data_IF_774723317337
#
_entry.id   IF_774723317337
#
_cell.length_a   1.000
_cell.length_b   1.000
_cell.length_c   1.000
_cell.angle_alpha   90.00
_cell.angle_beta   90.00
_cell.angle_gamma   90.00
#
_symmetry.space_group_name_H-M   'P 1'
#
loop_
_entity.id
_entity.type
_entity.pdbx_description
1 polymer ?
#
# COMPACT_ATOMS: atom_id res chain seq x y z
N UNK A 1 -1.73 7.03 21.99
CA UNK A 1 -1.37 8.47 21.07
C UNK A 1 -2.57 8.93 20.81
N UNK A 2 -2.93 10.55 20.94
CA UNK A 2 -3.58 10.80 21.21
C UNK A 2 -4.24 11.54 19.20
N UNK A 3 -2.81 11.61 18.74
CA UNK A 3 -2.51 11.90 17.28
C UNK A 3 -1.38 11.11 16.94
N UNK A 4 -0.45 10.14 17.68
CA UNK A 4 0.72 9.61 16.87
C UNK A 4 0.46 8.44 17.21
N UNK A 5 1.78 7.94 15.58
CA UNK A 5 1.99 6.58 15.29
C UNK A 5 3.00 5.85 16.43
N UNK A 6 2.34 4.62 16.76
CA UNK A 6 3.26 4.05 17.73
C UNK A 6 3.43 2.58 17.05
N UNK A 7 4.58 2.23 17.17
CA UNK A 7 4.77 0.60 16.54
C UNK A 7 4.69 -0.01 18.29
N UNK A 8 4.46 -1.78 18.61
CA UNK A 8 4.45 -2.09 18.99
C UNK A 8 4.92 -3.62 18.20
N UNK A 9 6.00 -4.39 18.96
CA UNK A 9 6.16 -5.72 18.32
C UNK A 9 6.41 -6.62 19.30
N UNK A 10 5.31 -7.69 19.75
CA UNK A 10 4.88 -8.86 20.47
C UNK A 10 4.98 -10.01 19.32
N UNK A 11 5.30 -10.74 21.14
CA UNK A 11 5.56 -12.26 20.28
C UNK A 11 4.58 -13.30 21.30
N UNK A 12 3.96 -14.23 20.76
CA UNK A 12 3.18 -15.07 20.93
C UNK A 12 3.30 -15.74 22.77
N UNK A 13 2.77 -15.07 23.57
CA UNK A 13 2.83 -15.65 25.42
C UNK A 13 2.59 -16.89 25.44
N UNK A 14 2.96 -17.88 24.84
CA UNK A 14 1.95 -19.03 25.50
C UNK A 14 0.93 -19.59 25.45
N UNK A 15 0.27 -19.45 26.38
CA UNK A 15 -0.85 -19.46 26.95
C UNK A 15 -1.64 -17.92 26.49
N UNK A 16 -1.34 -17.13 26.08
CA UNK A 16 -2.29 -15.62 25.75
C UNK A 16 -2.83 -16.16 24.10
N UNK A 17 -3.90 -15.35 24.18
CA UNK A 17 -4.55 -15.39 22.63
C UNK A 17 -3.49 -15.06 21.57
N UNK A 18 -3.29 -15.66 19.92
CA UNK A 18 -2.25 -15.31 19.09
C UNK A 18 -2.24 -13.38 18.96
N UNK A 19 -0.68 -12.94 18.95
CA UNK A 19 -0.65 -11.57 18.80
C UNK A 19 -1.24 -11.94 17.13
N UNK A 20 -2.05 -10.78 16.47
CA UNK A 20 -2.15 -10.46 15.44
C UNK A 20 -1.97 -9.49 15.11
N UNK A 21 -1.58 -9.10 13.90
CA UNK A 21 -0.93 -7.65 13.62
C UNK A 21 -2.63 -6.62 12.96
N UNK A 22 -2.21 -5.63 13.12
CA UNK A 22 -3.26 -4.59 13.31
C UNK A 22 -3.29 -3.43 13.41
N UNK A 23 -3.78 -2.51 13.60
CA UNK A 23 -3.87 -0.70 13.79
C UNK A 23 -5.21 -0.78 15.07
N UNK A 24 -4.44 -0.28 16.34
CA UNK A 24 -6.01 0.33 16.74
C UNK A 24 -5.84 2.08 17.41
N UNK A 25 -6.41 2.61 17.11
CA UNK A 25 -6.07 4.03 17.56
C UNK A 25 -4.53 4.75 18.17
N UNK A 26 -4.00 4.34 16.24
CA UNK A 26 -2.96 5.11 16.29
C UNK A 26 -1.61 4.16 16.56
N UNK A 27 -1.75 2.63 17.09
CA UNK A 27 -0.97 1.83 17.58
C UNK A 27 -0.79 0.75 16.42
N UNK A 28 0.11 0.62 15.69
CA UNK A 28 0.48 -0.61 14.68
C UNK A 28 0.97 -1.65 15.95
N UNK A 29 0.03 -2.46 16.14
CA UNK A 29 0.75 -4.16 16.40
C UNK A 29 1.13 -5.07 15.36
N UNK A 30 2.56 -5.49 15.49
CA UNK A 30 3.13 -6.05 14.81
C UNK A 30 3.17 -7.65 15.73
N UNK A 31 2.97 -8.77 15.39
CA UNK A 31 3.55 -10.17 15.27
C UNK A 31 5.16 -10.50 14.99
N UNK A 32 5.50 -10.79 16.09
CA UNK A 32 6.59 -11.50 15.65
C UNK A 32 6.93 -12.28 15.02
N UNK A 33 5.67 -13.46 15.08
CA UNK A 33 5.61 -14.18 13.86
C UNK A 33 5.36 -13.54 12.76
N UNK A 34 4.80 -12.59 12.11
CA UNK A 34 5.24 -12.16 10.65
C UNK A 34 6.18 -11.82 10.73
N UNK A 35 7.12 -11.61 11.29
CA UNK A 35 8.86 -11.59 11.33
C UNK A 35 10.09 -12.67 10.63
N UNK A 36 8.98 -13.98 10.84
CA UNK A 36 9.35 -15.32 10.63
C UNK A 36 9.40 -15.87 9.29
N UNK A 37 10.21 -16.17 8.16
CA UNK A 37 10.23 -16.54 6.82
C UNK A 37 9.21 -17.49 6.98
N UNK A 38 9.61 -18.36 7.45
CA UNK A 38 8.80 -20.29 7.91
C UNK A 38 7.10 -19.77 7.70
N UNK A 39 7.01 -18.66 9.00
CA UNK A 39 6.01 -18.38 9.20
C UNK A 39 4.68 -17.84 8.27
N UNK A 40 5.53 -16.81 7.27
CA UNK A 40 5.29 -15.82 6.11
C UNK A 40 4.70 -16.44 5.53
N UNK A 41 5.92 -17.02 5.06
CA UNK A 41 5.70 -18.73 3.65
C UNK A 41 3.99 -19.23 3.75
N UNK A 42 4.33 -19.94 4.81
CA UNK A 42 2.88 -20.86 5.21
C UNK A 42 1.58 -19.97 5.13
N UNK A 43 1.33 -18.65 5.50
CA UNK A 43 0.47 -18.06 5.42
C UNK A 43 0.11 -17.31 4.24
N UNK A 44 1.19 -17.01 3.57
CA UNK A 44 1.33 -16.40 2.07
C UNK A 44 0.38 -17.54 1.06
N UNK A 45 0.87 -18.91 1.38
CA UNK A 45 0.67 -19.97 0.25
C UNK A 45 -0.70 -20.42 1.26
N UNK A 46 -0.75 -20.59 2.27
CA UNK A 46 -2.16 -20.44 2.53
C UNK A 46 -3.48 -19.44 2.61
N UNK A 47 -3.27 -18.24 2.22
CA UNK A 47 -3.91 -17.28 2.06
C UNK A 47 -4.44 -17.03 0.54
N UNK A 48 -3.38 -17.62 -0.12
CA UNK A 48 -3.43 -17.28 -1.83
C UNK A 48 -2.48 -16.29 -2.22
N UNK A 49 -1.92 -15.42 -1.04
CA UNK A 49 -1.00 -14.29 -1.35
C UNK A 49 0.11 -14.15 -2.36
N UNK A 50 -0.03 -13.34 -3.66
CA UNK A 50 1.07 -13.47 -4.23
C UNK A 50 2.69 -12.60 -3.62
N UNK A 51 2.35 -11.98 -2.54
CA UNK A 51 3.23 -11.39 -2.05
C UNK A 51 2.48 -10.81 -0.44
N UNK A 52 3.28 -11.47 0.53
CA UNK A 52 3.27 -10.77 2.00
C UNK A 52 4.78 -10.69 2.54
N UNK A 53 5.20 -8.98 2.94
CA UNK A 53 6.44 -9.06 3.18
C UNK A 53 5.43 -7.97 4.92
N UNK A 54 6.95 -8.25 5.47
CA UNK A 54 6.56 -7.30 7.05
C UNK A 54 6.19 -5.69 6.80
N UNK A 55 7.01 -5.61 5.66
CA UNK A 55 6.91 -3.90 5.46
C UNK A 55 5.70 -3.72 4.30
N UNK A 56 5.50 -4.59 3.68
CA UNK A 56 3.93 -4.35 3.30
C UNK A 56 2.72 -4.13 4.11
N UNK A 57 2.99 -4.91 5.22
CA UNK A 57 2.02 -4.55 6.47
C UNK A 57 2.15 -3.78 7.30
N UNK A 58 3.54 -2.50 7.42
CA UNK A 58 3.96 -1.91 7.79
C UNK A 58 2.78 -0.79 7.28
N UNK A 59 3.15 -0.63 6.03
CA UNK A 59 2.51 0.54 4.93
C UNK A 59 0.95 0.14 5.26
N UNK A 60 0.45 -0.97 5.00
CA UNK A 60 -0.92 -1.04 5.16
C UNK A 60 -1.65 -0.49 6.56
N UNK A 61 -1.34 -0.79 7.36
CA UNK A 61 -1.55 -0.36 8.91
C UNK A 61 -1.16 0.92 8.92
N UNK A 62 -0.05 2.12 8.48
CA UNK A 62 -0.40 3.19 8.06
C UNK A 62 -1.58 3.99 7.05
N UNK A 63 -1.37 3.14 6.12
CA UNK A 63 -2.68 3.28 5.19
C UNK A 63 -3.89 3.66 6.41
N UNK A 64 -4.27 2.83 7.33
CA UNK A 64 -5.51 2.73 8.06
C UNK A 64 -5.68 4.58 8.96
N UNK A 65 -4.10 4.14 9.54
CA UNK A 65 -3.90 5.60 10.34
C UNK A 65 -4.06 6.78 9.70
N UNK A 66 -3.80 7.04 8.40
CA UNK A 66 -3.73 8.03 7.91
C UNK A 66 -4.98 8.54 7.19
N UNK A 67 -6.02 7.20 7.05
CA UNK A 67 -7.55 7.02 6.86
C UNK A 67 -8.09 8.05 8.30
N UNK A 68 -7.97 7.59 8.95
CA UNK A 68 -8.51 8.63 10.37
C UNK A 68 -8.03 10.17 10.40
N UNK A 69 -7.03 10.74 9.94
CA UNK A 69 -6.25 11.74 9.82
C UNK A 69 -7.09 12.37 9.15
N UNK A 70 -7.00 12.07 7.90
CA UNK A 70 -6.99 12.51 6.64
C UNK A 70 -7.89 12.62 5.96
N UNK A 71 -9.07 11.86 6.30
CA UNK A 71 -10.71 11.59 5.87
C UNK A 71 -12.09 11.55 6.50
N UNK A 72 -11.54 10.22 8.14
CA UNK A 72 -12.74 10.37 8.87
C UNK A 72 -12.98 11.89 9.30
N UNK A 73 -14.69 12.04 9.02
CA UNK A 73 -14.66 13.42 9.22
C UNK A 73 -14.24 14.57 8.51
N UNK A 74 -13.89 14.69 7.66
CA UNK A 74 -13.29 15.79 6.69
C UNK A 74 -13.98 15.90 5.22
N UNK A 75 -13.61 16.59 4.46
CA UNK A 75 -14.24 16.96 3.02
C UNK A 75 -14.12 15.83 2.04
N UNK A 76 -13.06 14.99 2.33
CA UNK A 76 -12.42 14.21 1.29
C UNK A 76 -12.91 13.12 1.39
N UNK A 77 -14.09 12.66 2.63
CA UNK A 77 -14.88 11.46 2.52
C UNK A 77 -15.79 11.67 1.58
N UNK A 78 -16.55 12.41 0.58
CA UNK A 78 -17.13 11.87 -0.41
C UNK A 78 -16.88 11.48 -1.72
N UNK A 79 -15.33 12.17 -1.70
CA UNK A 79 -14.60 11.57 -3.15
C UNK A 79 -13.67 10.39 -2.74
N UNK A 80 -13.36 9.95 -1.32
CA UNK A 80 -13.31 8.40 -1.14
C UNK A 80 -14.60 7.85 -1.15
N UNK A 81 -15.53 7.67 -0.82
CA UNK A 81 -16.80 6.72 -1.37
C UNK A 81 -17.05 6.73 -2.61
N UNK A 82 -16.70 7.89 -3.66
CA UNK A 82 -16.49 7.61 -4.73
C UNK A 82 -15.76 6.67 -5.40
N UNK A 83 -14.44 6.23 -5.00
CA UNK A 83 -13.49 5.76 -5.35
C UNK A 83 -13.38 4.12 -4.82
N UNK A 84 -13.71 3.85 -3.28
CA UNK A 84 -13.59 2.99 -2.73
C UNK A 84 -14.42 2.18 -1.84
N UNK A 85 -15.88 2.85 -2.25
CA UNK A 85 -17.14 2.53 -1.96
C UNK A 85 -17.56 2.93 -0.47
N UNK A 86 -18.93 2.62 0.10
CA UNK A 86 -19.41 2.87 1.09
C UNK A 86 -18.81 2.49 2.43
N UNK A 87 -17.55 2.81 3.30
CA UNK A 87 -16.91 2.41 4.85
C UNK A 87 -18.17 2.09 5.91
N UNK A 88 -19.47 2.59 5.51
CA UNK A 88 -20.14 2.64 6.34
C UNK A 88 -20.99 1.00 6.69
N UNK A 89 -20.35 0.26 5.86
CA UNK A 89 -20.95 -1.13 5.90
C UNK A 89 -20.21 -1.63 6.95
N UNK A 90 -21.01 -2.82 7.76
CA UNK A 90 -20.22 -3.12 8.72
C UNK A 90 -19.17 -4.37 8.34
N UNK A 91 -18.05 -3.88 9.09
CA UNK A 91 -17.06 -4.20 8.55
C UNK A 91 -16.47 -5.93 9.39
N UNK A 92 -16.93 -6.33 10.47
CA UNK A 92 -16.70 -7.71 10.78
C UNK A 92 -17.65 -8.74 9.58
N UNK A 93 -18.93 -8.24 9.18
CA UNK A 93 -19.75 -8.81 8.81
C UNK A 93 -19.51 -9.14 6.89
N UNK A 94 -18.68 -7.86 6.48
CA UNK A 94 -18.24 -7.86 5.74
C UNK A 94 -16.63 -8.67 5.14
N UNK A 95 -15.53 -9.08 6.28
CA UNK A 95 -15.06 -10.08 6.50
C UNK A 95 -15.24 -11.19 6.49
N UNK A 96 -16.21 -11.44 7.25
CA UNK A 96 -16.52 -12.80 7.19
C UNK A 96 -17.41 -12.95 5.55
N UNK A 97 -17.96 -12.36 5.12
CA UNK A 97 -18.42 -12.45 3.82
C UNK A 97 -17.04 -12.75 2.50
N UNK A 98 -16.52 -11.78 2.95
CA UNK A 98 -14.96 -12.30 2.04
C UNK A 98 -14.40 -13.57 2.57
N UNK A 99 -13.99 -13.63 3.30
CA UNK A 99 -13.21 -15.25 3.90
C UNK A 99 -14.65 -16.56 3.11
N UNK A 100 -15.50 -16.29 3.34
CA UNK A 100 -16.54 -17.41 2.65
C UNK A 100 -16.59 -17.30 1.36
N UNK A 101 -16.57 -15.80 0.39
CA UNK A 101 -16.40 -16.51 -0.65
C UNK A 101 -15.18 -16.26 -1.43
N UNK A 102 -14.34 -15.64 -1.09
CA UNK A 102 -13.20 -15.02 -1.42
C UNK A 102 -13.83 -13.46 -2.34
N UNK A 103 -12.42 -13.39 -2.86
CA UNK A 103 -12.75 -11.90 -3.96
C UNK A 103 -13.90 -11.97 -4.96
N UNK A 104 -14.53 -11.42 -5.33
CA UNK A 104 -15.76 -11.45 -6.58
C UNK A 104 -14.97 -11.53 -7.65
N UNK A 105 -15.87 -12.31 -8.79
CA UNK A 105 -15.17 -12.41 -10.48
C UNK A 105 -14.81 -10.72 -10.74
N UNK A 106 -13.80 -10.63 -11.56
CA UNK A 106 -13.28 -9.14 -12.30
C UNK A 106 -12.39 -8.56 -11.24
N UNK A 107 -12.21 -8.51 -9.93
CA UNK A 107 -11.51 -7.70 -9.14
C UNK A 107 -10.54 -7.24 -9.74
N UNK A 108 -9.17 -7.91 -10.37
CA UNK A 108 -8.55 -7.23 -10.61
C UNK A 108 -8.66 -5.85 -11.96
N UNK A 109 -9.92 -5.52 -12.56
CA UNK A 109 -10.34 -4.46 -12.56
C UNK A 109 -10.29 -3.51 -12.05
N UNK A 110 -10.12 -3.22 -11.05
CA UNK A 110 -10.67 -2.22 -9.81
C UNK A 110 -9.76 -1.82 -9.04
N UNK A 111 -9.43 -3.30 -7.96
CA UNK A 111 -8.33 -3.48 -7.24
C UNK A 111 -7.27 -3.64 -7.46
N UNK A 112 -6.59 -3.29 -6.37
CA UNK A 112 -5.11 -3.73 -6.19
C UNK A 112 -4.71 -5.12 -6.17
N UNK A 113 -5.53 -6.11 -4.91
CA UNK A 113 -5.57 -6.90 -4.46
C UNK A 113 -6.53 -7.30 -4.81
N UNK A 114 -6.80 -9.03 -4.23
CA UNK A 114 -8.12 -9.41 -3.67
C UNK A 114 -8.59 -8.99 -2.38
N UNK A 115 -7.87 -8.96 -1.54
CA UNK A 115 -8.20 -8.27 -0.37
C UNK A 115 -8.68 -7.30 0.07
N UNK A 116 -7.94 -6.13 -0.94
CA UNK A 116 -8.84 -4.65 -1.43
C UNK A 116 -10.38 -4.84 -1.38
N UNK A 117 -10.95 -6.13 -1.96
CA UNK A 117 -12.20 -6.78 -2.46
C UNK A 117 -12.84 -6.25 -0.91
N UNK A 118 -12.36 -6.75 0.37
CA UNK A 118 -13.25 -7.18 1.34
C UNK A 118 -14.12 -6.09 2.23
N UNK A 119 -13.46 -4.91 2.16
CA UNK A 119 -13.67 -3.62 2.66
C UNK A 119 -13.40 -2.49 2.14
N UNK A 120 -13.90 -1.31 1.76
CA UNK A 120 -13.40 -0.01 1.81
C UNK A 120 -12.68 0.82 2.21
N UNK A 121 -11.91 0.09 3.55
CA UNK A 121 -11.16 0.50 4.31
C UNK A 121 -10.09 -0.08 4.10
N UNK A 122 -10.30 -1.36 3.78
CA UNK A 122 -9.12 -2.59 3.20
C UNK A 122 -8.50 -1.88 1.76
N UNK A 123 -9.40 -1.64 0.73
CA UNK A 123 -9.15 -1.46 -0.43
C UNK A 123 -8.16 0.17 -0.45
N UNK A 124 -8.42 1.21 0.55
CA UNK A 124 -7.55 2.26 0.97
C UNK A 124 -6.38 2.15 1.17
N UNK A 125 -6.48 0.94 2.36
CA UNK A 125 -5.24 0.63 2.94
C UNK A 125 -4.27 -0.21 2.21
N UNK A 126 -4.79 -0.94 1.54
CA UNK A 126 -3.78 -1.88 0.53
C UNK A 126 -3.52 -0.83 -0.83
N UNK A 127 -4.33 0.51 -1.14
CA UNK A 127 -3.70 0.86 -2.11
C UNK A 127 -2.73 2.14 -1.42
N UNK A 128 -3.13 2.69 -0.27
CA UNK A 128 -1.81 3.26 0.66
C UNK A 128 -0.68 2.81 0.61
N UNK A 129 -0.46 1.48 0.71
CA UNK A 129 0.66 0.52 0.79
C UNK A 129 1.27 0.60 -0.45
N UNK A 130 0.85 0.55 -1.66
CA UNK A 130 1.15 0.55 -2.26
C UNK A 130 1.65 1.55 -3.23
N UNK A 131 0.81 2.93 -3.11
CA UNK A 131 1.16 4.34 -2.97
C UNK A 131 2.33 4.65 -2.61
N UNK A 132 3.10 3.75 -1.29
CA UNK A 132 3.96 3.96 -0.09
C UNK A 132 5.02 3.02 -1.14
N UNK A 133 4.70 1.73 -1.58
CA UNK A 133 5.68 1.12 -2.20
C UNK A 133 6.58 1.51 -3.43
N UNK A 134 5.35 2.21 -4.18
CA UNK A 134 6.10 3.11 -5.28
C UNK A 134 6.06 3.61 -5.60
N UNK A 135 6.30 4.93 -4.68
CA UNK A 135 6.68 6.45 -4.61
C UNK A 135 8.53 5.82 -3.92
N UNK A 136 8.81 4.68 -2.66
CA UNK A 136 9.87 5.29 -2.11
C UNK A 136 10.53 4.19 -2.93
N UNK A 137 10.65 3.37 -4.23
CA UNK A 137 11.44 2.54 -5.16
C UNK A 137 11.62 3.35 -6.16
N UNK A 138 10.51 4.10 -6.95
CA UNK A 138 11.01 4.94 -7.97
C UNK A 138 11.83 6.34 -7.44
N UNK A 139 11.96 6.71 -5.75
CA UNK A 139 12.69 7.54 -4.85
C UNK A 139 14.04 6.84 -5.34
N UNK A 140 14.32 5.70 -4.91
CA UNK A 140 15.31 4.81 -4.79
C UNK A 140 16.26 4.46 -6.07
N UNK A 141 15.63 4.13 -7.01
CA UNK A 141 15.77 4.06 -8.18
C UNK A 141 16.32 5.22 -8.94
N UNK A 142 15.84 6.79 -8.76
CA UNK A 142 16.31 7.91 -9.03
C UNK A 142 17.66 8.06 -8.20
N UNK A 143 17.86 8.16 -6.51
CA UNK A 143 18.97 8.12 -6.16
C UNK A 143 20.08 7.16 -6.31
N UNK A 144 19.68 5.69 -6.83
CA UNK A 144 20.60 5.07 -7.60
C UNK A 144 21.05 5.42 -8.76
N UNK A 145 20.34 6.21 -9.76
CA UNK A 145 20.39 6.75 -11.25
C UNK A 145 20.15 5.07 -12.07
N UNK A 146 19.20 4.72 -11.55
CA UNK A 146 18.92 3.87 -12.21
C UNK A 146 18.53 4.32 -13.47
N UNK A 147 18.25 3.23 -14.88
CA UNK A 147 18.00 3.78 -16.04
C UNK A 147 18.11 2.19 -17.06
N UNK A 148 16.77 2.45 -17.92
CA UNK A 148 16.63 1.31 -18.65
C UNK A 148 16.75 1.53 -20.48
N UNK A 149 16.89 1.23 -21.16
CA UNK A 149 16.82 1.58 -22.68
C UNK A 149 16.84 -0.13 -23.31
N UNK A 150 15.63 -0.39 -22.89
CA UNK A 150 15.16 -2.02 -23.91
C UNK A 150 15.48 -1.81 -25.17
N UNK A 151 16.14 -2.96 -25.96
CA UNK A 151 16.27 -3.42 -26.89
C UNK A 151 15.44 -3.50 -27.68
N UNK A 152 13.70 -3.54 -26.97
CA UNK A 152 12.45 -4.24 -27.34
C UNK A 152 11.82 -3.02 -28.56
N UNK A 153 12.33 -2.24 -29.08
CA UNK A 153 11.76 -1.02 -29.49
C UNK A 153 10.25 -0.22 -28.94
N UNK A 154 10.28 -1.09 -27.81
CA UNK A 154 9.06 0.01 -27.02
C UNK A 154 8.93 0.88 -26.23
N UNK A 155 8.64 1.93 -26.74
CA UNK A 155 9.03 3.65 -25.74
C UNK A 155 8.25 3.29 -24.46
N UNK A 156 7.35 2.30 -24.32
CA UNK A 156 6.90 2.70 -23.05
C UNK A 156 7.85 1.71 -21.28
N UNK A 157 8.84 0.82 -22.17
CA UNK A 157 10.08 0.32 -21.58
C UNK A 157 10.77 0.84 -21.07
N UNK A 158 11.34 2.62 -21.52
CA UNK A 158 12.45 2.62 -21.30
C UNK A 158 12.40 3.98 -20.26
N UNK A 159 13.23 3.87 -19.33
CA UNK A 159 13.12 4.51 -18.28
C UNK A 159 14.40 5.67 -18.31
N UNK A 160 14.10 7.06 -18.64
CA UNK A 160 14.62 8.14 -18.51
C UNK A 160 15.49 8.84 -17.16
N UNK A 161 16.66 9.36 -16.82
CA UNK A 161 16.74 9.35 -15.33
C UNK A 161 15.40 10.57 -14.90
N UNK A 162 15.36 10.24 -13.82
CA UNK A 162 14.32 10.90 -13.21
C UNK A 162 14.84 11.93 -12.37
N UNK A 163 14.16 13.52 -12.53
CA UNK A 163 14.75 14.49 -12.43
C UNK A 163 14.11 15.00 -11.04
N UNK A 164 13.15 14.59 -10.32
CA UNK A 164 12.07 14.75 -9.38
C UNK A 164 12.37 14.40 -8.11
N UNK A 165 11.78 14.83 -6.77
CA UNK A 165 11.54 13.90 -5.60
C UNK A 165 10.48 13.22 -5.49
N UNK A 166 10.02 12.10 -5.41
CA UNK A 166 8.66 11.32 -5.89
C UNK A 166 7.91 11.98 -4.36
N UNK A 167 8.39 11.90 -3.39
CA UNK A 167 7.80 12.66 -2.20
C UNK A 167 7.42 14.35 -2.03
N UNK A 168 7.89 14.67 -3.04
CA UNK A 168 7.36 16.12 -3.30
C UNK A 168 6.98 16.20 -4.66
N UNK A 169 6.43 14.86 -5.67
CA UNK A 169 5.55 15.45 -6.37
C UNK A 169 4.57 15.25 -6.40
N UNK A 170 3.72 16.27 -6.54
CA UNK A 170 2.16 16.21 -6.21
C UNK A 170 0.88 15.64 -7.64
N UNK A 171 1.70 15.18 -8.58
CA UNK A 171 0.86 14.44 -10.13
C UNK A 171 1.76 12.69 -9.81
N UNK A 172 0.57 11.83 -9.17
CA UNK A 172 0.92 10.59 -9.38
C UNK A 172 1.08 9.95 -10.76
N UNK A 173 0.61 10.74 -11.83
CA UNK A 173 1.03 9.80 -13.09
C UNK A 173 2.24 10.11 -13.42
N UNK A 174 3.13 11.15 -13.08
CA UNK A 174 4.73 11.62 -13.24
C UNK A 174 5.33 10.38 -12.66
N UNK A 175 4.95 10.04 -11.39
CA UNK A 175 5.23 8.19 -10.65
C UNK A 175 5.31 7.46 -11.33
N UNK A 176 4.09 7.46 -11.57
CA UNK A 176 3.41 5.87 -12.83
C UNK A 176 4.26 5.87 -13.25
N UNK A 177 4.79 7.00 -14.35
CA UNK A 177 5.32 7.23 -15.78
C UNK A 177 6.73 6.05 -15.50
N UNK A 178 7.13 6.73 -14.48
CA UNK A 178 8.35 6.20 -13.73
C UNK A 178 8.25 4.69 -12.97
N UNK A 179 7.19 4.53 -12.58
CA UNK A 179 7.56 2.69 -11.86
C UNK A 179 6.53 1.82 -13.18
N UNK A 180 6.04 2.15 -13.81
CA UNK A 180 5.83 1.12 -15.17
C UNK A 180 6.92 0.36 -15.92
N UNK A 181 7.89 1.21 -16.17
CA UNK A 181 9.37 0.86 -16.72
C UNK A 181 10.10 -0.10 -15.65
N UNK A 182 10.16 0.55 -14.25
CA UNK A 182 11.07 0.12 -13.50
C UNK A 182 10.48 -1.60 -13.43
N UNK A 183 9.30 -1.14 -12.66
CA UNK A 183 8.63 -2.65 -11.79
C UNK A 183 8.68 -3.42 -13.30
N UNK A 184 8.35 -3.36 -14.69
CA UNK A 184 8.61 -4.02 -15.61
C UNK A 184 10.30 -4.65 -15.63
N UNK A 185 11.32 -3.55 -15.30
CA UNK A 185 12.91 -4.22 -15.32
C UNK A 185 12.94 -5.39 -13.77
N UNK A 186 12.14 -4.94 -12.53
CA UNK A 186 12.38 -5.90 -11.54
C UNK A 186 11.90 -7.10 -11.88
N UNK A 187 10.51 -7.27 -12.46
CA UNK A 187 10.08 -8.70 -12.66
C UNK A 187 11.05 -9.01 -13.90
N UNK A 188 11.60 -8.78 -14.93
CA UNK A 188 12.32 -9.37 -15.67
C UNK A 188 13.53 -10.10 -14.98
N UNK A 189 14.28 -8.83 -14.42
CA UNK A 189 15.47 -9.84 -13.53
C UNK A 189 15.27 -10.98 -12.59
N UNK A 190 14.34 -10.65 -11.79
CA UNK A 190 13.97 -11.79 -10.87
C UNK A 190 13.45 -13.01 -11.63
N UNK A 191 12.32 -13.08 -12.70
CA UNK A 191 12.12 -13.95 -13.29
C UNK A 191 13.94 -14.92 -14.17
N UNK A 192 14.29 -14.02 -14.76
CA UNK A 192 15.92 -14.16 -15.00
C UNK A 192 16.74 -15.14 -14.26
N UNK A 193 16.74 -14.43 -12.68
CA UNK A 193 17.24 -15.10 -11.61
C UNK A 193 16.32 -16.41 -11.10
N UNK A 194 15.17 -17.02 -11.36
CA UNK A 194 14.27 -17.82 -11.14
C UNK A 194 13.47 -17.43 -10.13
N UNK A 195 13.36 -16.05 -9.97
CA UNK A 195 12.33 -15.51 -8.86
C UNK A 195 11.53 -15.02 -9.36
N UNK A 196 9.95 -15.18 -8.17
CA UNK A 196 8.81 -14.99 -8.90
C UNK A 196 9.42 -13.58 -8.67
N UNK A 197 8.06 -12.50 -9.72
CA UNK A 197 7.95 -11.57 -9.83
C UNK A 197 7.94 -10.50 -8.67
N UNK A 198 8.54 -9.45 -8.78
CA UNK A 198 8.96 -8.83 -7.38
C UNK A 198 7.86 -7.74 -6.83
N UNK A 199 6.78 -7.33 -7.93
CA UNK A 199 5.67 -7.05 -8.05
C UNK A 199 4.74 -7.29 -8.97
N UNK A 200 4.02 -8.24 -8.75
CA UNK A 200 2.43 -9.33 -9.38
C UNK A 200 1.32 -8.73 -9.31
N UNK A 201 1.69 -7.20 -9.39
CA UNK A 201 0.36 -6.33 -9.21
C UNK A 201 0.30 -5.76 -10.26
N UNK A 202 -1.33 -5.42 -10.71
CA UNK A 202 -1.69 -4.92 -12.40
C UNK A 202 -2.17 -3.34 -11.72
N UNK A 203 -1.69 -1.92 -12.36
CA UNK A 203 -2.00 -1.02 -11.78
C UNK A 203 -3.47 -0.43 -13.12
N UNK A 204 -4.42 -0.87 -12.95
CA UNK A 204 -5.64 -0.46 -14.03
C UNK A 204 -5.90 1.33 -14.01
N UNK A 205 -6.39 1.54 -15.00
CA UNK A 205 -6.36 3.38 -14.72
C UNK A 205 -7.77 3.63 -13.74
N UNK A 206 -8.50 2.44 -12.94
CA UNK A 206 -9.18 3.06 -11.44
C UNK A 206 -8.43 2.93 -10.52
N UNK A 207 -7.24 1.88 -10.36
CA UNK A 207 -6.29 2.00 -9.68
C UNK A 207 -5.26 2.96 -9.32
N UNK A 208 -4.94 3.12 -10.53
CA UNK A 208 -4.36 4.71 -10.46
C UNK A 208 -4.94 6.20 -10.03
N UNK A 209 -6.44 6.08 -10.04
CA UNK A 209 -6.74 7.01 -10.28
C UNK A 209 -7.29 6.71 -8.35
N UNK A 210 -7.30 5.48 -7.67
CA UNK A 210 -7.24 5.94 -6.51
C UNK A 210 -5.81 6.08 -6.13
N UNK A 211 -4.62 5.41 -6.69
CA UNK A 211 -3.21 6.24 -6.16
C UNK A 211 -3.16 7.66 -6.44
N UNK A 212 -3.33 8.11 -7.57
CA UNK A 212 -3.44 9.40 -7.71
C UNK A 212 -4.52 10.10 -6.17
N UNK A 213 -5.78 10.17 -5.62
CA UNK A 213 -6.41 10.18 -4.48
C UNK A 213 -5.33 10.38 -3.47
N UNK A 214 -4.55 9.25 -3.28
CA UNK A 214 -3.63 8.94 -1.47
C UNK A 214 -2.73 10.16 -1.97
N UNK A 215 -1.84 9.95 -3.24
CA UNK A 215 -1.29 11.59 -3.31
C UNK A 215 -1.15 12.50 -3.07
N UNK A 216 -2.66 12.75 -3.73
CA UNK A 216 -3.60 14.40 -3.63
C UNK A 216 -3.65 14.68 -1.83
N UNK A 217 -4.15 13.58 -1.36
CA UNK A 217 -4.27 13.58 0.16
C UNK A 217 -3.21 14.15 0.80
N UNK A 218 -1.95 13.09 1.10
CA UNK A 218 -0.96 13.24 1.45
C UNK A 218 0.16 14.49 1.52
N UNK A 219 -0.37 15.55 -0.12
CA UNK A 219 0.38 16.60 -0.33
C UNK A 219 -0.63 17.91 -0.03
N UNK A 220 -1.69 17.93 0.80
CA UNK A 220 -2.49 18.86 1.16
C UNK A 220 -2.02 19.88 2.11
N UNK A 221 -2.30 21.01 1.92
CA UNK A 221 -1.95 21.85 2.73
C UNK A 221 -2.18 21.43 4.60
N UNK A 222 -3.13 21.28 4.43
CA UNK A 222 -3.90 20.93 6.27
C UNK A 222 -2.66 20.01 6.64
N UNK A 223 -2.00 18.21 5.85
CA UNK A 223 -1.89 17.62 6.50
C UNK A 223 -0.41 18.23 6.67
N UNK A 224 0.35 18.77 6.12
CA UNK A 224 1.53 19.98 6.76
C UNK A 224 1.48 20.64 7.60
N UNK A 225 0.61 21.21 7.55
CA UNK A 225 -0.38 21.96 9.07
C UNK A 225 -0.26 21.40 9.93
N UNK A 226 -0.82 20.13 10.34
CA UNK A 226 -1.33 18.98 11.01
C UNK A 226 0.11 17.73 11.28
N UNK A 227 0.98 18.03 10.61
CA UNK A 227 2.74 17.67 10.82
C UNK A 227 3.43 18.86 11.59
N UNK A 228 3.14 20.24 10.66
CA UNK A 228 4.01 20.94 11.69
C UNK A 228 3.56 21.34 12.98
N UNK A 229 1.92 21.03 13.51
CA UNK A 229 1.23 21.41 14.99
C UNK A 229 2.06 20.43 15.66
N UNK A 230 2.36 18.99 15.17
CA UNK A 230 2.79 17.95 15.89
C UNK A 230 4.03 18.44 16.42
N UNK A 231 4.89 18.54 15.43
CA UNK A 231 6.27 19.24 15.52
C UNK A 231 6.41 20.54 17.15
N UNK A 232 5.76 21.07 17.33
CA UNK A 232 5.59 22.25 18.41
C UNK A 232 5.35 22.21 19.53
N UNK A 233 5.04 20.78 19.66
CA UNK A 233 4.37 20.34 21.11
C UNK A 233 5.31 18.96 21.73
N UNK A 234 6.86 19.32 21.01
CA UNK A 234 8.04 18.41 21.85
C UNK A 234 8.86 19.39 22.19
#
# INVERSE_FOLDING_TARGET
PQHGLAFRFLADAGSAPHVMTGHESGVITIALAEADDAERERRRTGMGEPYRTLLGHFRHEIGHHYWDLLIGGQPSEQRFRALFGDERSDYGAALQAYYANGAPAGWPESHISAYATAHPWEDFAETFAHYLHITDTVEMAAAFGIRARPRTGDGSLSMPPVHFDPYMAPDMAAIIDNWIPLASLLNNLNRAMGQADAYPFVLTPVVIEKLGFVNDLVHQAPALRHLAALEVED
#
